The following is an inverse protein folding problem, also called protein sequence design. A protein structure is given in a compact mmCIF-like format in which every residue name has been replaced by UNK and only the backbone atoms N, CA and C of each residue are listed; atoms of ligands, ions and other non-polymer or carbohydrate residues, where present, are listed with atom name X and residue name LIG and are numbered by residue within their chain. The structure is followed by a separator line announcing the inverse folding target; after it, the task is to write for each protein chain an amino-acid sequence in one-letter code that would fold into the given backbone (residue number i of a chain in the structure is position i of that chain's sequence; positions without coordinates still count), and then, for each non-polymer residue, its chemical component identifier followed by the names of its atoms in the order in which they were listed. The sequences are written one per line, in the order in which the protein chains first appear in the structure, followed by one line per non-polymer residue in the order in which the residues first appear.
data_IF_676990622251
#
_entry.id   IF_676990622251
#
_cell.length_a   1.000
_cell.length_b   1.000
_cell.length_c   1.000
_cell.angle_alpha   90.00
_cell.angle_beta   90.00
_cell.angle_gamma   90.00
#
_symmetry.space_group_name_H-M   'P 1'
#
loop_
_entity.id
_entity.type
_entity.pdbx_description
1 polymer ?
#
# COMPACT_ATOMS: atom_id res chain seq x y z
N UNK A 1 -15.48 5.28 5.55
CA UNK A 1 -13.95 6.00 4.97
C UNK A 1 -14.26 6.10 3.47
N UNK A 2 -14.58 7.15 2.54
CA UNK A 2 -13.89 7.35 1.48
C UNK A 2 -12.64 7.32 0.98
N UNK A 3 -12.10 5.93 0.25
CA UNK A 3 -10.84 5.81 -0.22
C UNK A 3 -11.01 6.17 -1.49
N UNK A 4 -9.77 7.54 -2.05
CA UNK A 4 -9.91 7.33 -3.72
C UNK A 4 -8.57 6.96 -3.82
N UNK A 5 -8.30 7.00 -4.99
CA UNK A 5 -7.43 6.59 -5.77
C UNK A 5 -6.35 8.16 -5.66
N UNK A 6 -4.87 8.16 -5.40
CA UNK A 6 -4.34 8.84 -5.38
C UNK A 6 -3.09 8.86 -6.29
N UNK A 7 -2.23 9.51 -7.20
CA UNK A 7 -0.89 9.58 -7.38
C UNK A 7 0.11 10.34 -7.07
N UNK A 8 1.02 9.71 -6.62
CA UNK A 8 2.08 10.18 -5.56
C UNK A 8 3.57 9.75 -5.97
N UNK A 9 4.83 10.28 -6.06
CA UNK A 9 5.63 10.29 -6.40
C UNK A 9 6.52 9.83 -5.13
N UNK A 10 6.99 8.64 -5.46
CA UNK A 10 7.90 7.52 -4.19
C UNK A 10 8.94 7.28 -4.77
N UNK A 11 10.38 7.25 -3.78
CA UNK A 11 11.59 6.28 -4.12
C UNK A 11 11.15 4.90 -4.41
N UNK A 12 11.86 3.69 -5.43
CA UNK A 12 11.80 2.95 -5.79
C UNK A 12 12.00 1.79 -5.10
N UNK A 13 11.40 0.94 -4.82
CA UNK A 13 11.13 -0.25 -3.31
C UNK A 13 12.71 -0.69 -2.77
N UNK A 14 14.04 -0.55 -3.51
CA UNK A 14 15.12 -1.09 -2.45
C UNK A 14 15.18 -0.21 -2.46
N UNK A 15 16.19 1.41 -2.94
CA UNK A 15 16.60 2.68 -2.50
C UNK A 15 15.94 3.73 -1.46
N UNK A 16 14.94 3.32 -0.74
CA UNK A 16 13.56 4.01 0.03
C UNK A 16 15.04 4.42 1.58
N UNK A 17 16.13 3.61 1.55
CA UNK A 17 17.07 4.02 2.56
C UNK A 17 18.09 5.12 1.99
N UNK A 18 18.64 4.70 0.30
CA UNK A 18 19.47 6.31 -0.16
C UNK A 18 18.73 7.77 -0.55
N UNK A 19 17.14 7.43 -0.73
CA UNK A 19 16.18 8.54 -1.21
C UNK A 19 16.78 8.96 -2.21
N UNK A 20 17.23 8.39 -3.49
CA UNK A 20 17.79 8.38 -4.67
C UNK A 20 16.38 9.36 -5.41
N UNK A 21 16.86 10.08 -5.88
CA UNK A 21 15.35 11.70 -6.33
C UNK A 21 15.21 10.85 -7.54
N UNK A 22 16.80 10.87 -8.33
CA UNK A 22 16.67 10.33 -9.81
C UNK A 22 15.78 9.04 -10.22
N UNK A 23 15.51 8.40 -9.35
CA UNK A 23 14.92 7.07 -9.59
C UNK A 23 13.44 7.01 -8.64
N UNK A 24 12.64 8.46 -8.82
CA UNK A 24 11.41 8.61 -8.04
C UNK A 24 10.91 8.49 -9.25
N UNK A 25 9.18 7.49 -9.13
CA UNK A 25 8.19 6.85 -9.58
C UNK A 25 6.90 7.54 -9.48
N UNK A 26 6.04 7.75 -10.42
CA UNK A 26 4.65 7.81 -9.98
C UNK A 26 3.87 6.89 -9.75
N UNK A 27 3.25 6.66 -8.56
CA UNK A 27 2.79 5.31 -7.88
C UNK A 27 1.45 5.60 -7.69
N UNK A 28 0.22 5.23 -8.36
CA UNK A 28 -1.35 5.51 -8.13
C UNK A 28 -1.95 4.20 -7.18
N UNK A 29 -2.44 4.67 -6.87
CA UNK A 29 -2.84 3.76 -5.43
C UNK A 29 -3.84 4.49 -4.67
N UNK A 30 -3.44 4.03 -3.11
CA UNK A 30 -4.67 4.31 -1.75
C UNK A 30 -3.70 4.90 -1.15
N UNK A 31 -4.26 6.30 -0.79
CA UNK A 31 -3.45 6.66 1.22
C UNK A 31 -4.90 5.95 1.81
N UNK A 32 -3.62 6.03 3.17
CA UNK A 32 -4.85 4.97 4.09
C UNK A 32 -4.07 5.12 5.33
N UNK A 33 -4.49 6.86 6.38
CA UNK A 33 -3.38 7.68 7.42
C UNK A 33 -2.34 7.19 6.68
N UNK A 34 -0.76 7.20 7.49
CA UNK A 34 0.41 7.38 7.07
C UNK A 34 0.78 6.26 5.89
N UNK A 35 -0.05 5.32 5.39
CA UNK A 35 0.34 4.90 4.66
C UNK A 35 -0.12 4.77 3.15
N UNK A 36 0.29 3.97 2.21
CA UNK A 36 0.28 3.96 0.58
C UNK A 36 0.07 2.65 -0.24
N UNK A 37 -1.32 2.25 -0.09
CA UNK A 37 -1.31 0.90 -0.62
C UNK A 37 -1.08 1.43 -2.35
N UNK A 38 -0.38 0.61 -3.19
CA UNK A 38 -0.22 0.83 -4.99
C UNK A 38 0.05 0.06 -5.16
N UNK A 39 0.16 -0.27 -6.73
CA UNK A 39 0.59 -1.53 -7.55
C UNK A 39 2.14 -1.13 -8.26
N UNK A 40 2.94 -2.54 -7.94
CA UNK A 40 3.58 -2.15 -8.35
C UNK A 40 4.86 -1.62 -9.93
N UNK A 41 3.68 -1.49 -10.62
CA UNK A 41 4.38 -1.00 -12.21
C UNK A 41 3.27 0.24 -12.48
N UNK A 42 3.06 0.88 -11.45
CA UNK A 42 2.22 2.03 -11.82
C UNK A 42 2.49 2.81 -12.97
N UNK A 43 1.53 2.92 -14.04
CA UNK A 43 0.92 4.48 -15.00
C UNK A 43 0.12 4.28 -15.47
N UNK A 44 -0.76 2.93 -15.36
CA UNK A 44 -1.89 2.57 -15.90
C UNK A 44 -3.39 2.63 -15.17
N UNK A 45 -3.99 3.53 -14.81
CA UNK A 45 -5.07 3.85 -14.26
C UNK A 45 -6.11 3.15 -14.49
N UNK A 46 -5.96 2.40 -15.85
CA UNK A 46 -7.14 1.63 -16.50
C UNK A 46 -7.04 0.27 -15.74
N UNK A 47 -5.98 0.31 -14.84
CA UNK A 47 -5.79 -1.68 -14.49
C UNK A 47 -6.52 -1.31 -12.86
N UNK A 48 -6.74 -0.44 -12.61
CA UNK A 48 -7.23 0.12 -11.01
C UNK A 48 -8.35 0.08 -11.13
N UNK A 49 -9.22 0.54 -11.86
CA UNK A 49 -10.82 1.17 -12.07
C UNK A 49 -11.55 0.10 -13.20
N UNK A 50 -10.78 -0.95 -13.94
CA UNK A 50 -11.73 -1.87 -14.42
C UNK A 50 -11.76 -3.12 -13.50
N UNK A 51 -12.97 -3.31 -13.20
CA UNK A 51 -13.29 -4.39 -12.31
C UNK A 51 -12.44 -6.07 -12.95
N UNK A 52 -11.43 -6.14 -13.62
CA UNK A 52 -10.99 -7.37 -14.18
C UNK A 52 -9.55 -7.44 -14.51
N UNK A 53 -9.03 -6.33 -13.72
CA UNK A 53 -6.96 -6.00 -13.65
C UNK A 53 -6.47 -7.19 -13.05
N UNK A 54 -6.16 -8.89 -13.46
CA UNK A 54 -5.70 -9.11 -12.61
C UNK A 54 -4.38 -8.38 -12.63
N UNK A 55 -4.44 -8.10 -11.62
CA UNK A 55 -2.79 -7.75 -11.28
C UNK A 55 -1.75 -9.04 -11.10
N UNK A 56 -0.59 -9.30 -11.23
CA UNK A 56 -0.16 -10.51 -11.50
C UNK A 56 0.23 -10.73 -9.68
N UNK A 57 -0.01 -12.11 -9.78
CA UNK A 57 0.27 -12.26 -7.66
C UNK A 57 1.60 -12.15 -7.69
N UNK A 58 1.38 -11.07 -6.58
CA UNK A 58 2.41 -9.89 -6.35
C UNK A 58 3.00 -8.42 -6.54
N UNK A 59 1.27 -8.21 -7.16
CA UNK A 59 1.96 -6.44 -7.70
C UNK A 59 1.14 -5.52 -6.72
N UNK A 60 1.06 -5.81 -5.58
CA UNK A 60 0.44 -5.01 -4.33
C UNK A 60 1.62 -4.59 -3.71
N UNK A 61 1.84 -3.20 -3.23
CA UNK A 61 2.57 -2.78 -2.59
C UNK A 61 2.01 -1.85 -1.00
N UNK A 62 2.50 -1.78 -0.15
CA UNK A 62 2.30 -0.79 0.94
C UNK A 62 3.61 0.18 1.24
N UNK A 63 3.35 1.31 1.27
CA UNK A 63 4.77 2.15 1.41
C UNK A 63 4.61 3.07 2.63
N UNK A 64 5.63 3.38 3.58
CA UNK A 64 4.75 4.13 4.58
C UNK A 64 5.73 5.29 3.96
N UNK A 65 4.69 7.22 3.83
CA UNK A 65 4.36 8.14 3.16
C UNK A 65 5.47 8.89 3.73
N UNK A 66 5.67 8.75 4.69
CA UNK A 66 6.80 10.24 5.39
C UNK A 66 8.18 9.54 5.22
N UNK A 67 8.57 8.17 4.89
CA UNK A 67 10.09 7.68 5.02
C UNK A 67 10.14 7.06 3.86
N UNK A 68 8.83 6.74 2.52
CA UNK A 68 9.48 6.15 1.73
C UNK A 68 9.59 4.49 1.69
N UNK A 69 9.75 3.56 3.25
CA UNK A 69 10.15 2.37 3.25
C UNK A 69 8.85 1.75 2.60
N UNK A 70 9.40 1.16 1.88
CA UNK A 70 8.64 -0.45 1.80
C UNK A 70 8.10 -0.88 2.93
N UNK A 71 6.65 -1.30 3.34
CA UNK A 71 6.28 -2.03 4.49
C UNK A 71 6.25 -3.78 4.13
N UNK A 72 5.35 -3.39 3.23
CA UNK A 72 4.82 -5.02 2.54
C UNK A 72 4.67 -5.35 1.24
N UNK A 73 5.28 -5.95 0.31
CA UNK A 73 5.28 -6.06 -1.34
C UNK A 73 4.51 -7.81 -1.28
N UNK A 74 4.20 -7.86 -2.50
CA UNK A 74 3.64 -8.87 -3.59
C UNK A 74 2.38 -9.32 -2.96
N UNK A 75 1.65 -8.50 -2.69
CA UNK A 75 -0.05 -9.12 -1.96
C UNK A 75 -0.94 -8.72 -3.33
N UNK A 76 -1.94 -9.91 -3.48
CA UNK A 76 -2.35 -10.47 -4.79
C UNK A 76 -3.57 -9.45 -5.49
N UNK A 77 -3.76 -8.46 -4.37
CA UNK A 77 -5.18 -7.58 -4.83
C UNK A 77 -4.71 -6.24 -4.22
N UNK A 78 -5.45 -5.21 -4.78
CA UNK A 78 -5.77 -3.98 -4.02
C UNK A 78 -6.59 -3.94 -2.46
N UNK A 79 -7.95 -5.08 -3.12
CA UNK A 79 -8.69 -4.92 -1.83
C UNK A 79 -7.82 -6.06 -0.45
N UNK A 80 -7.20 -7.12 -0.82
CA UNK A 80 -6.45 -7.75 0.39
C UNK A 80 -5.21 -6.71 0.50
N UNK A 81 -4.58 -5.73 0.03
CA UNK A 81 -3.81 -4.79 0.29
C UNK A 81 -4.02 -3.58 1.16
N UNK A 82 -5.11 -2.99 1.02
CA UNK A 82 -6.30 -2.15 1.29
C UNK A 82 -6.21 -2.86 2.82
N UNK A 83 -6.82 -4.31 2.88
CA UNK A 83 -7.29 -4.89 4.36
C UNK A 83 -5.87 -4.91 4.84
N UNK A 84 -4.84 -4.86 4.21
CA UNK A 84 -3.73 -5.26 5.11
C UNK A 84 -3.04 -4.21 6.51
N UNK A 85 -3.39 -3.25 5.06
CA UNK A 85 -3.43 -2.05 5.21
C UNK A 85 -3.92 -1.15 6.69
N UNK A 86 -5.01 -1.66 6.97
CA UNK A 86 -5.77 -0.90 7.64
C UNK A 86 -5.18 -1.44 9.01
N UNK A 87 -5.14 -3.26 8.63
CA UNK A 87 -4.93 -4.18 10.19
C UNK A 87 -3.35 -3.48 10.79
N UNK A 88 -2.42 -3.12 9.45
CA UNK A 88 -0.91 -2.69 10.00
C UNK A 88 -1.25 -1.13 10.78
N UNK A 89 -2.00 -0.58 10.07
CA UNK A 89 -2.35 1.29 11.05
C UNK A 89 -2.83 0.64 12.52
N UNK A 90 -3.46 0.30 12.32
CA UNK A 90 -4.22 -0.18 14.20
C UNK A 90 -3.21 -1.27 15.03
N UNK A 91 -1.99 -1.05 14.62
CA UNK A 91 -0.89 -1.51 15.37
C UNK A 91 -0.63 -0.42 15.71
N UNK A 92 0.18 -0.10 16.74
CA UNK A 92 0.74 0.78 17.76
C UNK A 92 2.38 1.02 16.98
N UNK A 93 2.64 2.47 16.32
CA UNK A 93 3.89 3.09 15.50
C UNK A 93 3.96 2.89 14.55
N UNK A 94 2.71 2.47 13.79
CA UNK A 94 2.44 2.55 12.13
C UNK A 94 2.52 3.67 11.54
N UNK A 95 1.46 4.68 12.81
CA UNK A 95 1.48 6.01 12.08
C UNK A 95 2.67 6.88 12.78
N UNK A 96 3.87 6.30 12.61
CA UNK A 96 5.35 7.25 12.70
C UNK A 96 5.66 7.86 11.80
N UNK A 97 6.19 9.16 11.99
CA UNK A 97 7.02 10.19 11.99
C UNK A 97 8.31 9.66 10.23
N UNK A 98 9.05 8.76 10.89
CA UNK A 98 10.45 8.71 10.41
C UNK A 98 10.53 6.93 10.08
N UNK A 99 11.41 6.64 9.46
CA UNK A 99 11.43 4.84 8.98
C UNK A 99 12.20 4.44 10.13
N UNK A 100 13.04 5.25 10.92
CA UNK A 100 13.30 4.18 12.58
C UNK A 100 12.53 4.02 13.08
N UNK A 101 11.26 5.03 13.46
CA UNK A 101 10.11 4.37 13.97
C UNK A 101 9.05 3.40 13.84
N UNK A 102 8.66 3.51 12.74
CA UNK A 102 8.15 2.30 12.06
C UNK A 102 9.04 1.14 12.02
N UNK A 103 10.16 1.08 11.32
CA UNK A 103 10.91 -0.10 11.83
C UNK A 103 10.99 -0.56 13.15
N UNK A 104 11.26 0.04 14.01
CA UNK A 104 11.11 -0.34 15.57
C UNK A 104 9.93 -0.71 15.99
N UNK A 105 8.93 0.16 15.21
CA UNK A 105 7.36 -0.89 15.60
C UNK A 105 6.89 -2.00 14.70
N UNK A 106 7.29 -2.73 13.95
CA UNK A 106 7.73 -3.69 13.10
C UNK A 106 8.44 -5.02 13.60
N UNK A 107 9.75 -4.51 13.59
CA UNK A 107 10.42 -5.31 14.39
C UNK A 107 10.36 -6.42 15.49
N UNK A 108 8.91 -5.87 16.80
CA UNK A 108 8.85 -6.56 17.40
C UNK A 108 7.63 -7.48 17.31
N UNK A 109 6.75 -6.56 16.11
CA UNK A 109 5.41 -7.44 15.75
C UNK A 109 5.82 -8.43 14.54
N UNK A 110 6.68 -8.81 14.34
CA UNK A 110 7.04 -9.36 13.22
C UNK A 110 6.43 -11.40 12.86
N UNK A 111 6.00 -11.61 14.07
CA UNK A 111 4.95 -12.51 14.10
C UNK A 111 3.85 -12.44 13.58
N UNK A 112 2.94 -11.59 14.20
CA UNK A 112 1.59 -10.58 13.91
C UNK A 112 1.60 -9.91 12.75
N UNK A 113 3.11 -9.70 12.22
CA UNK A 113 2.70 -9.06 10.56
C UNK A 113 2.88 -9.88 9.41
N UNK A 114 3.59 -11.22 10.04
CA UNK A 114 3.23 -12.26 8.64
C UNK A 114 2.22 -12.95 8.87
N UNK A 115 1.52 -13.52 10.24
CA UNK A 115 0.24 -13.65 10.28
C UNK A 115 -0.61 -13.32 9.18
N UNK A 116 -1.13 -11.60 9.49
CA UNK A 116 -1.84 -10.64 8.70
C UNK A 116 -1.45 -11.19 7.22
N UNK A 117 -0.08 -11.07 7.16
CA UNK A 117 0.34 -11.11 5.18
C UNK A 117 0.18 -12.56 4.93
N UNK A 118 0.16 -13.59 5.94
CA UNK A 118 -0.53 -14.56 5.41
C UNK A 118 -1.78 -14.84 5.26
N UNK A 119 -2.68 -13.82 5.98
CA UNK A 119 -3.91 -14.14 5.70
C UNK A 119 -4.44 -13.34 4.06
N UNK A 120 -3.58 -12.10 4.15
CA UNK A 120 -3.95 -11.34 2.75
C UNK A 120 -3.32 -12.28 1.62
N UNK A 121 -2.45 -13.17 1.61
CA UNK A 121 -1.89 -13.91 0.54
C UNK A 121 -3.18 -15.09 0.23
N UNK A 122 -3.52 -15.43 0.96
CA UNK A 122 -4.01 -17.08 1.03
C UNK A 122 -6.11 -16.52 1.55
N UNK A 123 -6.11 -16.28 2.24
CA UNK A 123 -7.40 -15.92 2.55
C UNK A 123 -8.24 -14.76 2.11
N UNK A 124 -9.18 -15.33 2.11
CA UNK A 124 -10.42 -13.37 1.63
C UNK A 124 -9.98 -12.43 2.90
N UNK A 125 -9.48 -12.50 3.49
CA UNK A 125 -9.14 -11.57 4.99
C UNK A 125 -10.18 -11.67 5.89
N UNK A 126 -10.41 -12.61 6.15
CA UNK A 126 -11.16 -12.92 7.28
C UNK A 126 -12.66 -12.07 6.96
N UNK A 127 -13.11 -12.75 5.54
CA UNK A 127 -14.49 -12.33 5.04
C UNK A 127 -14.80 -10.72 4.91
N UNK A 128 -13.52 -10.01 5.56
CA UNK A 128 -13.69 -8.36 5.00
C UNK A 128 -13.26 -7.93 3.47
N UNK A 129 -12.65 -8.64 2.75
CA UNK A 129 -12.39 -8.54 1.11
C UNK A 129 -13.29 -8.09 0.48
N UNK A 130 -14.43 -8.37 0.80
CA UNK A 130 -15.25 -8.33 -0.62
C UNK A 130 -16.58 -6.88 -0.40
N UNK A 131 -15.92 -5.90 0.40
CA UNK A 131 -16.01 -4.37 0.08
C UNK A 131 -15.95 -3.64 -1.35
N UNK A 132 -17.01 -3.94 -2.34
CA UNK A 132 -16.49 -2.58 -3.13
C UNK A 132 -16.47 -1.54 -2.33
N UNK A 133 -15.17 -0.89 -2.88
CA UNK A 133 -14.47 0.10 -2.05
C UNK A 133 -15.26 1.42 -3.31
N UNK A 134 -16.37 2.58 -2.85
CA UNK A 134 -16.80 3.41 -3.12
C UNK A 134 -15.63 4.50 -4.28
N UNK A 135 -14.99 3.45 -5.05
CA UNK A 135 -13.73 4.17 -5.71
C UNK A 135 -14.32 5.51 -6.52
N UNK A 136 -14.77 6.58 -6.07
CA UNK A 136 -14.75 7.74 -6.85
C UNK A 136 -13.41 8.48 -7.61
N UNK A 137 -12.96 8.14 -8.34
CA UNK A 137 -12.50 8.63 -9.42
C UNK A 137 -11.93 10.21 -8.81
N UNK A 138 -10.98 10.73 -7.99
CA UNK A 138 -11.12 12.39 -7.85
C UNK A 138 -9.93 12.78 -8.50
N UNK A 139 -11.11 13.29 -9.70
CA UNK A 139 -10.64 14.42 -11.06
C UNK A 139 -9.28 14.64 -10.25
N UNK A 140 -8.04 14.52 -11.06
CA UNK A 140 -6.54 15.17 -11.19
C UNK A 140 -6.93 16.68 -11.55
N UNK A 141 -6.68 17.49 -10.84
CA UNK A 141 -6.87 19.01 -11.29
C UNK A 141 -5.52 19.11 -11.22
N UNK A 142 -4.73 18.74 -13.01
CA UNK A 142 -3.74 19.40 -13.25
C UNK A 142 -3.87 21.07 -13.55
N UNK A 143 -3.26 21.70 -12.89
CA UNK A 143 -2.83 23.38 -12.97
C UNK A 143 -2.25 23.72 -14.43
#
# INVERSE_FOLDING_TARGET
MKISAQTIVLPCGDDAKNHDPDNARQFTGFVIGTLFCHHAISDDESLLLADHGQAEYGDWGITHLPSGASIQRAIPSHYRAIWLTRQLLAMPGMDGTSAAEVRAAVADRMGEINALRFDAMNGDCQGQCAMRFDLTAAQVAVP
#
